data_IF_949625177437
#
_entry.id   IF_949625177437
#
_cell.length_a   1.000
_cell.length_b   1.000
_cell.length_c   1.000
_cell.angle_alpha   90.00
_cell.angle_beta   90.00
_cell.angle_gamma   90.00
#
_symmetry.space_group_name_H-M   'P 1'
#
loop_
_entity.id
_entity.type
_entity.pdbx_description
1 polymer ?
#
# COMPACT_ATOMS: atom_id res chain seq x y z
N UNK A 1 1.71 -13.83 15.71
CA UNK A 1 1.00 -13.24 15.24
C UNK A 1 0.31 -14.69 14.45
N UNK A 2 0.86 -14.97 12.96
CA UNK A 2 0.48 -15.85 12.31
C UNK A 2 -0.14 -17.00 12.58
N UNK A 3 0.87 -18.29 13.40
CA UNK A 3 0.82 -19.17 14.03
C UNK A 3 -0.66 -19.52 14.79
N UNK A 4 -0.44 -18.29 15.88
CA UNK A 4 -1.53 -18.33 16.68
C UNK A 4 -3.18 -18.40 15.62
N UNK A 5 -3.47 -17.07 14.95
CA UNK A 5 -4.31 -16.88 14.17
C UNK A 5 -4.97 -18.31 13.72
N UNK A 6 -4.32 -18.78 12.65
CA UNK A 6 -4.10 -20.09 12.13
C UNK A 6 -4.51 -21.10 13.45
N UNK A 7 -4.19 -21.15 14.40
CA UNK A 7 -4.54 -22.10 15.26
C UNK A 7 -6.09 -21.64 15.97
N UNK A 8 -6.32 -20.56 16.00
CA UNK A 8 -7.57 -19.84 16.93
C UNK A 8 -8.66 -20.20 15.65
N UNK A 9 -8.59 -19.55 14.65
CA UNK A 9 -9.13 -20.19 13.66
C UNK A 9 -9.94 -21.42 13.59
N UNK A 10 -8.35 -22.56 13.07
CA UNK A 10 -8.71 -24.09 13.41
C UNK A 10 -9.82 -24.34 14.33
N UNK A 11 -9.32 -23.91 15.66
CA UNK A 11 -9.80 -24.42 17.10
C UNK A 11 -11.48 -23.96 17.07
N UNK A 12 -12.05 -22.54 16.28
CA UNK A 12 -13.27 -22.43 16.63
C UNK A 12 -14.13 -22.39 14.95
N UNK A 13 -13.46 -23.38 14.42
CA UNK A 13 -14.02 -23.95 12.95
C UNK A 13 -14.31 -22.29 11.78
N UNK A 14 -13.72 -21.68 12.08
CA UNK A 14 -13.74 -20.41 11.30
C UNK A 14 -13.70 -20.84 9.67
N UNK A 15 -14.76 -20.66 8.92
CA UNK A 15 -14.75 -21.19 7.48
C UNK A 15 -14.17 -20.16 6.62
N UNK A 16 -14.17 -19.14 6.96
CA UNK A 16 -13.00 -18.55 5.71
C UNK A 16 -12.03 -17.28 6.52
N UNK A 17 -11.00 -17.14 6.14
CA UNK A 17 -9.94 -16.04 6.85
C UNK A 17 -9.00 -15.30 5.15
N UNK A 18 -9.01 -14.64 5.31
CA UNK A 18 -8.07 -13.74 4.31
C UNK A 18 -7.32 -12.95 5.16
N UNK A 19 -5.90 -13.12 5.13
CA UNK A 19 -5.01 -12.49 5.70
C UNK A 19 -4.21 -11.12 4.27
N UNK A 20 -4.20 -9.91 5.15
CA UNK A 20 -3.23 -9.34 4.32
C UNK A 20 -1.91 -8.99 4.10
N UNK A 21 -1.39 -9.17 3.05
CA UNK A 21 -0.05 -8.82 2.30
C UNK A 21 0.41 -8.28 1.86
N UNK A 22 1.71 -8.25 0.65
CA UNK A 22 1.76 -6.70 0.05
C UNK A 22 2.82 -7.27 -1.09
N UNK A 23 2.97 -6.63 -1.90
CA UNK A 23 3.47 -7.00 -3.08
C UNK A 23 5.21 -7.17 -3.17
N UNK A 24 5.67 -6.90 -1.90
CA UNK A 24 6.78 -7.10 -1.51
C UNK A 24 7.81 -8.37 -0.93
N UNK A 25 6.13 -9.35 -0.75
CA UNK A 25 6.60 -10.15 -0.74
C UNK A 25 6.47 -11.56 -2.08
N UNK A 26 6.54 -10.89 -3.01
CA UNK A 26 6.77 -11.18 -4.42
C UNK A 26 8.89 -10.79 -4.04
N UNK A 27 9.53 -12.21 -4.94
CA UNK A 27 11.07 -11.91 -4.56
C UNK A 27 11.09 -10.63 -3.49
N UNK A 28 10.83 -11.51 -2.41
CA UNK A 28 11.46 -10.63 -1.55
C UNK A 28 12.64 -10.22 -1.09
N UNK A 29 13.34 -9.05 -1.03
CA UNK A 29 14.88 -8.78 -1.11
C UNK A 29 14.74 -8.40 0.55
N UNK A 30 14.49 -8.05 1.81
CA UNK A 30 14.71 -7.64 2.38
C UNK A 30 13.63 -8.10 3.63
N UNK A 31 14.00 -8.21 4.99
CA UNK A 31 13.22 -9.02 6.11
C UNK A 31 11.85 -9.05 6.26
N UNK A 32 11.46 -7.48 5.72
CA UNK A 32 9.32 -7.56 5.94
C UNK A 32 9.21 -8.20 4.70
N UNK A 33 9.70 -8.31 3.23
CA UNK A 33 8.92 -9.26 2.52
C UNK A 33 9.15 -10.38 2.91
N UNK A 34 10.54 -11.12 3.38
CA UNK A 34 10.63 -12.16 3.54
C UNK A 34 9.33 -12.66 4.90
N UNK A 35 8.99 -11.63 5.85
CA UNK A 35 7.86 -12.56 6.84
C UNK A 35 6.82 -11.95 5.92
N UNK A 36 6.68 -11.48 5.40
CA UNK A 36 4.82 -11.76 4.77
C UNK A 36 4.88 -13.04 3.99
N UNK A 37 6.20 -13.35 3.01
CA UNK A 37 6.28 -14.64 2.06
C UNK A 37 5.77 -15.58 2.80
N UNK A 38 6.82 -15.52 4.06
CA UNK A 38 6.90 -16.78 5.12
C UNK A 38 5.32 -17.30 5.75
N UNK A 39 4.29 -15.57 6.16
CA UNK A 39 2.72 -15.72 6.63
C UNK A 39 2.32 -16.26 5.31
N UNK A 40 2.24 -15.52 3.81
CA UNK A 40 1.26 -16.50 2.76
C UNK A 40 1.32 -17.56 2.61
N UNK A 41 3.06 -18.65 2.60
CA UNK A 41 2.92 -20.03 2.61
C UNK A 41 1.98 -20.63 3.78
N UNK A 42 1.83 -19.77 5.42
CA UNK A 42 1.70 -20.09 6.49
C UNK A 42 -0.11 -20.20 6.24
N UNK A 43 -0.47 -19.20 5.88
CA UNK A 43 -1.84 -19.55 5.40
C UNK A 43 -2.55 -19.66 4.27
N UNK A 44 -2.21 -20.11 3.34
CA UNK A 44 -2.10 -21.04 2.35
C UNK A 44 -2.41 -22.23 2.84
N UNK A 45 -1.12 -22.71 3.15
CA UNK A 45 -1.31 -24.32 4.15
C UNK A 45 -2.40 -24.82 4.34
N UNK A 46 -3.35 -23.92 5.20
CA UNK A 46 -4.27 -23.99 6.07
C UNK A 46 -5.83 -24.15 5.73
N UNK A 47 -5.49 -23.64 3.75
CA UNK A 47 -6.73 -23.70 3.05
C UNK A 47 -7.38 -22.21 3.23
N UNK A 48 -6.49 -21.28 3.58
CA UNK A 48 -7.44 -19.61 3.85
C UNK A 48 -6.72 -19.03 2.54
N UNK A 49 -7.17 -17.67 2.17
CA UNK A 49 -6.69 -16.79 1.95
C UNK A 49 -5.97 -16.07 1.92
N UNK A 50 -5.40 -15.12 1.22
CA UNK A 50 -3.95 -13.96 0.77
C UNK A 50 -4.77 -12.77 0.05
N UNK A 51 -4.79 -12.05 0.52
CA UNK A 51 -4.84 -10.14 -0.17
C UNK A 51 -3.65 -9.84 -0.14
N UNK A 52 -2.68 -9.88 -1.46
CA UNK A 52 -1.62 -9.49 -1.70
C UNK A 52 -1.47 -7.59 -2.29
N UNK A 53 -2.00 -6.77 -1.30
CA UNK A 53 -1.94 -5.51 -1.91
C UNK A 53 -0.84 -4.66 -2.14
N UNK A 54 -0.75 -3.56 -2.75
CA UNK A 54 0.15 -2.62 -3.53
C UNK A 54 0.26 -1.49 -2.17
N UNK A 55 0.83 -0.66 -2.32
CA UNK A 55 0.47 0.54 -1.24
C UNK A 55 -0.68 1.28 -1.55
N UNK A 56 -1.08 1.07 -0.21
CA UNK A 56 -2.46 1.71 0.37
C UNK A 56 -2.40 3.43 0.36
N UNK A 57 -2.95 4.10 -0.28
CA UNK A 57 -3.13 5.48 -0.45
C UNK A 57 -3.28 5.91 0.90
N UNK A 58 -2.31 7.20 0.95
CA UNK A 58 -2.66 7.55 2.44
C UNK A 58 -2.84 6.98 4.19
N UNK A 59 -2.51 5.20 3.57
CA UNK A 59 -2.82 4.70 5.05
C UNK A 59 -1.59 5.10 5.98
N UNK A 60 -2.11 4.75 7.34
CA UNK A 60 -1.07 5.12 8.64
C UNK A 60 0.23 4.66 8.35
N UNK A 61 1.43 5.91 8.94
CA UNK A 61 3.39 4.75 8.22
C UNK A 61 3.01 5.01 7.11
N UNK A 62 2.41 5.36 5.91
CA UNK A 62 2.71 5.56 4.44
C UNK A 62 3.57 6.55 4.60
N UNK A 63 4.39 6.53 2.85
CA UNK A 63 5.05 8.28 2.73
C UNK A 63 4.47 9.15 2.80
N UNK A 64 3.21 9.42 2.31
CA UNK A 64 1.73 10.82 2.67
C UNK A 64 2.15 11.35 3.72
N UNK A 65 1.53 10.12 4.59
CA UNK A 65 1.15 10.24 5.98
C UNK A 65 2.57 10.80 6.51
N UNK A 66 3.81 10.47 6.62
CA UNK A 66 5.21 10.72 7.20
C UNK A 66 4.94 11.90 7.22
N UNK A 67 4.95 12.65 5.50
CA UNK A 67 5.59 13.66 5.04
C UNK A 67 4.27 14.78 5.27
N UNK A 68 2.88 14.64 5.64
CA UNK A 68 2.04 15.16 5.96
C UNK A 68 2.59 15.23 7.33
N UNK A 69 2.67 14.34 8.66
CA UNK A 69 3.13 15.11 9.89
C UNK A 69 4.04 15.90 9.54
N UNK A 70 5.37 15.10 9.23
CA UNK A 70 6.82 16.58 9.41
C UNK A 70 5.99 17.88 8.73
N UNK A 71 5.57 18.18 7.82
CA UNK A 71 4.91 19.22 7.64
C UNK A 71 4.12 20.44 8.72
N UNK A 72 3.16 19.28 9.70
CA UNK A 72 2.44 19.91 10.43
C UNK A 72 3.45 20.34 11.41
N UNK A 73 4.16 19.09 11.96
CA UNK A 73 5.20 20.05 12.96
C UNK A 73 5.97 20.39 12.68
N UNK A 74 6.03 21.06 11.13
CA UNK A 74 7.24 21.86 10.92
C UNK A 74 8.49 21.36 11.02
N UNK A 75 8.18 20.40 10.55
CA UNK A 75 10.04 19.15 10.56
C UNK A 75 10.52 19.29 9.36
N UNK A 76 12.13 18.76 8.88
CA UNK A 76 12.55 18.57 7.83
C UNK A 76 11.67 17.25 7.18
N UNK A 77 11.80 17.70 5.84
CA UNK A 77 11.31 16.58 5.06
C UNK A 77 12.61 16.11 4.38
N UNK A 78 12.22 14.60 4.88
CA UNK A 78 13.18 13.34 4.06
C UNK A 78 12.54 12.63 2.64
N UNK A 79 13.24 12.38 2.05
CA UNK A 79 12.79 12.13 0.64
C UNK A 79 13.89 11.10 0.38
N UNK A 80 13.48 9.78 -0.03
CA UNK A 80 14.68 8.42 -0.39
C UNK A 80 15.19 9.17 -2.09
N UNK A 81 14.30 8.24 -3.07
CA UNK A 81 14.71 8.55 -4.23
C UNK A 81 13.30 8.96 -4.85
N UNK A 82 13.64 10.43 -5.57
CA UNK A 82 12.37 10.76 -6.26
C UNK A 82 11.84 9.98 -7.83
N UNK A 83 12.91 8.86 -8.22
CA UNK A 83 12.73 8.68 -9.54
C UNK A 83 12.29 7.25 -9.27
N UNK A 84 11.72 6.86 -8.03
CA UNK A 84 10.98 5.42 -7.60
C UNK A 84 9.41 5.62 -8.00
N UNK A 85 8.80 4.84 -9.01
CA UNK A 85 7.56 4.46 -9.33
C UNK A 85 6.67 3.36 -8.16
N UNK A 86 5.68 3.80 -7.72
CA UNK A 86 4.76 2.82 -6.84
C UNK A 86 3.21 2.46 -7.14
N UNK A 87 2.78 1.77 -7.28
CA UNK A 87 1.16 1.10 -7.35
C UNK A 87 0.73 1.21 -5.89
N UNK A 88 -0.28 2.11 -6.27
CA UNK A 88 -1.22 2.08 -5.23
C UNK A 88 -2.69 1.69 -5.35
N UNK A 89 -3.60 1.37 -4.09
CA UNK A 89 -4.58 1.50 -4.46
C UNK A 89 -5.47 2.14 -2.97
N UNK A 90 -6.42 2.38 -3.72
CA UNK A 90 -7.90 3.00 -2.45
C UNK A 90 -8.30 2.42 -1.38
N UNK A 91 -8.36 2.50 -0.18
CA UNK A 91 -9.36 1.65 0.48
C UNK A 91 -10.39 1.36 0.32
N UNK A 92 -11.20 2.44 -0.12
CA UNK A 92 -12.49 1.63 -0.89
C UNK A 92 -12.57 0.51 -1.49
N UNK A 93 -11.60 0.45 -2.39
CA UNK A 93 -11.86 -0.47 -3.62
C UNK A 93 -10.73 -1.81 -2.30
N UNK A 94 -10.52 -1.57 -2.08
CA UNK A 94 -9.36 -3.28 -1.20
C UNK A 94 -10.26 -3.40 -0.23
N UNK A 95 -11.44 -2.89 0.89
CA UNK A 95 -12.91 -3.17 0.96
C UNK A 95 -13.51 -3.85 -0.12
N UNK A 96 -13.76 -3.21 -1.04
CA UNK A 96 -14.49 -4.11 -2.15
C UNK A 96 -14.40 -5.48 -2.61
N UNK A 97 -12.83 -5.57 -2.51
CA UNK A 97 -11.72 -7.02 -2.97
C UNK A 97 -12.15 -7.75 -2.11
N UNK A 98 -11.65 -7.51 -1.03
CA UNK A 98 -11.97 -7.99 0.51
C UNK A 98 -13.04 -8.74 0.29
N UNK A 99 -14.33 -8.09 0.40
CA UNK A 99 -15.88 -8.24 1.03
C UNK A 99 -16.21 -9.43 -0.47
N UNK A 100 -16.05 -8.80 -1.92
CA UNK A 100 -16.21 -9.67 -2.80
C UNK A 100 -15.76 -11.10 -3.63
N UNK A 101 -14.21 -11.10 -1.95
CA UNK A 101 -13.74 -12.52 -1.71
C UNK A 101 -13.61 -13.52 -0.79
N UNK A 102 -14.16 -13.12 0.27
CA UNK A 102 -14.39 -13.55 1.17
C UNK A 102 -14.93 -14.96 1.41
N UNK A 103 -15.56 -15.42 0.73
CA UNK A 103 -15.93 -17.10 0.36
C UNK A 103 -14.21 -17.66 -0.78
N UNK A 104 -13.68 -17.06 -0.71
CA UNK A 104 -12.50 -17.85 -1.91
C UNK A 104 -11.76 -18.58 -0.92
N UNK A 105 -10.85 -19.29 -1.05
CA UNK A 105 -10.38 -20.20 -0.15
C UNK A 105 -9.05 -20.77 -1.07
N UNK A 106 -8.11 -20.89 -0.32
CA UNK A 106 -6.67 -21.34 -1.15
C UNK A 106 -6.22 -20.30 -1.97
N UNK A 107 -6.40 -19.37 -1.65
CA UNK A 107 -6.39 -17.82 -3.13
C UNK A 107 -5.71 -16.76 -2.49
N UNK A 108 -4.95 -16.50 -3.53
CA UNK A 108 -4.00 -14.92 -3.46
C UNK A 108 -4.88 -13.81 -4.49
N UNK A 109 -5.53 -13.48 -3.87
CA UNK A 109 -6.79 -12.08 -4.31
C UNK A 109 -5.38 -11.06 -4.41
N UNK A 110 -5.52 -10.41 -5.52
CA UNK A 110 -5.08 -9.14 -5.76
C UNK A 110 -6.01 -7.86 -6.13
N UNK A 111 -5.35 -6.72 -5.94
CA UNK A 111 -6.01 -5.54 -5.89
C UNK A 111 -6.80 -5.29 -7.07
N UNK A 112 -7.81 -5.24 -7.55
CA UNK A 112 -8.71 -5.28 -8.86
C UNK A 112 -8.54 -3.52 -9.22
N UNK A 113 -8.16 -2.74 -8.56
CA UNK A 113 -8.19 -1.41 -8.80
C UNK A 113 -7.10 -0.87 -8.24
N UNK A 114 -5.79 -0.76 -9.46
CA UNK A 114 -4.47 -0.04 -8.58
C UNK A 114 -4.49 0.98 -9.83
N UNK A 115 -3.58 2.01 -9.42
CA UNK A 115 -3.15 2.97 -9.94
C UNK A 115 -1.49 3.31 -9.69
N UNK A 116 -0.19 4.01 -10.56
CA UNK A 116 0.66 4.56 -10.46
C UNK A 116 1.08 5.57 -10.52
N UNK A 117 2.11 5.58 -9.49
CA UNK A 117 2.34 7.25 -9.43
C UNK A 117 3.73 7.06 -8.96
N UNK A 118 4.61 8.22 -9.97
CA UNK A 118 6.04 8.40 -9.43
C UNK A 118 5.91 9.33 -7.79
N UNK A 119 7.00 8.95 -7.36
CA UNK A 119 7.32 9.63 -5.89
C UNK A 119 7.28 11.08 -6.34
N UNK A 120 8.25 11.31 -7.16
CA UNK A 120 8.18 13.58 -7.53
C UNK A 120 7.14 14.16 -7.94
N UNK A 121 6.31 13.35 -8.26
CA UNK A 121 4.94 13.95 -8.68
C UNK A 121 3.87 13.79 -7.78
N UNK A 122 4.13 13.00 -6.58
CA UNK A 122 3.30 12.92 -5.23
C UNK A 122 4.05 13.37 -4.13
N UNK A 123 5.02 13.85 -4.03
CA UNK A 123 5.57 14.80 -3.30
C UNK A 123 4.78 16.33 -3.91
N UNK A 124 5.43 16.73 -5.03
CA UNK A 124 5.38 18.06 -5.41
C UNK A 124 3.79 18.22 -5.31
N UNK A 125 2.72 17.28 -5.40
CA UNK A 125 1.67 17.68 -5.39
C UNK A 125 1.36 17.57 -4.04
N UNK A 126 1.39 17.36 -2.61
CA UNK A 126 1.60 17.26 -1.73
C UNK A 126 2.36 19.07 -1.12
N UNK A 127 3.02 18.62 -1.70
CA UNK A 127 3.94 20.37 -1.52
C UNK A 127 2.71 21.50 -2.07
N UNK A 128 2.11 21.36 -3.22
CA UNK A 128 1.42 22.57 -3.56
C UNK A 128 -0.19 22.54 -2.95
N UNK A 129 -0.71 21.42 -2.32
CA UNK A 129 -1.94 21.47 -1.53
C UNK A 129 -1.63 21.85 -0.26
N UNK A 130 -0.69 21.90 0.35
CA UNK A 130 -0.22 22.36 1.99
C UNK A 130 0.19 24.11 1.82
N UNK A 131 0.75 24.12 0.40
CA UNK A 131 1.20 25.34 0.54
C UNK A 131 2.72 25.66 1.44
N UNK A 132 3.85 24.49 1.37
CA UNK A 132 4.93 24.26 2.40
C UNK A 132 5.88 24.38 1.35
N UNK A 133 6.75 25.67 2.10
CA UNK A 133 8.56 25.91 1.48
C UNK A 133 8.99 25.18 1.86
N UNK A 134 9.63 24.21 0.53
CA UNK A 134 10.09 23.33 0.03
C UNK A 134 12.07 23.29 0.92
N UNK A 135 12.17 25.13 1.38
CA UNK A 135 13.57 24.66 1.42
C UNK A 135 14.51 24.02 2.93
N UNK A 136 13.29 23.30 3.25
CA UNK A 136 13.50 22.31 4.48
C UNK A 136 13.55 20.63 4.12
N UNK A 137 13.32 20.67 2.76
CA UNK A 137 13.63 19.14 2.63
C UNK A 137 15.19 18.85 2.19
N UNK A 138 15.15 17.58 1.95
CA UNK A 138 16.74 16.94 1.71
C UNK A 138 16.43 15.78 1.47
N UNK A 139 16.84 15.49 0.26
CA UNK A 139 17.04 13.65 -0.31
C UNK A 139 18.14 13.12 0.31
N UNK A 140 17.43 11.71 0.82
CA UNK A 140 18.62 11.06 1.76
C UNK A 140 19.45 9.71 0.72
N UNK A 141 18.63 9.72 -0.22
CA UNK A 141 19.17 8.66 -1.56
C UNK A 141 18.39 7.57 -1.27
N UNK A 142 19.10 6.64 -2.24
CA UNK A 142 18.65 5.39 -2.49
C UNK A 142 18.84 4.25 -0.93
N UNK A 143 18.02 3.01 -0.74
CA UNK A 143 18.24 2.46 0.49
C UNK A 143 18.26 1.82 0.05
N UNK A 144 19.17 0.67 -0.17
CA UNK A 144 19.84 -0.73 -0.61
C UNK A 144 18.94 -1.92 -0.83
N UNK A 145 18.17 -2.07 0.59
CA UNK A 145 17.09 -2.68 0.86
C UNK A 145 15.63 -1.99 0.24
N UNK A 146 15.63 -1.42 -0.75
CA UNK A 146 14.37 -0.97 -1.56
C UNK A 146 14.35 -1.68 -2.98
N UNK A 147 13.40 -2.53 -3.43
CA UNK A 147 13.05 -2.24 -4.73
C UNK A 147 12.84 -1.30 -6.06
N UNK A 148 13.40 -0.74 -6.19
CA UNK A 148 13.33 -0.06 -7.62
C UNK A 148 11.88 0.17 -7.84
N UNK A 149 11.49 -0.95 -8.36
CA UNK A 149 10.47 -1.35 -9.40
C UNK A 149 9.76 -2.53 -8.78
N UNK A 150 8.25 -2.50 -8.09
CA UNK A 150 7.65 -3.00 -7.48
C UNK A 150 7.47 -4.58 -8.97
N UNK A 151 7.01 -5.63 -8.45
CA UNK A 151 6.45 -7.02 -9.25
C UNK A 151 5.67 -6.99 -8.57
N UNK A 152 4.15 -6.70 -9.56
CA UNK A 152 2.85 -7.41 -9.14
C UNK A 152 2.88 -9.09 -9.74
N UNK A 153 1.93 -9.73 -8.70
CA UNK A 153 2.01 -10.86 -8.92
C UNK A 153 1.15 -11.61 -10.36
N UNK A 154 1.83 -12.16 -11.17
CA UNK A 154 1.88 -12.96 -12.24
C UNK A 154 0.16 -13.16 -12.67
N UNK A 155 -0.44 -13.57 -11.96
CA UNK A 155 -2.04 -13.78 -11.81
C UNK A 155 -2.78 -12.76 -11.82
N UNK A 156 -2.30 -11.32 -11.89
CA UNK A 156 -2.83 -10.15 -12.33
C UNK A 156 -2.98 -10.39 -13.83
N UNK A 157 -3.85 -10.76 -14.73
CA UNK A 157 -4.44 -10.80 -16.08
C UNK A 157 -5.04 -9.33 -15.86
N UNK A 158 -4.01 -7.88 -15.73
CA UNK A 158 -4.21 -6.94 -16.06
C UNK A 158 -3.92 -6.68 -17.54
N UNK A 159 -5.39 -7.47 -18.04
CA UNK A 159 -5.84 -7.38 -19.30
C UNK A 159 -5.64 -5.52 -19.64
N UNK A 160 -6.01 -4.87 -18.89
CA UNK A 160 -6.22 -3.33 -18.69
C UNK A 160 -4.79 -2.71 -18.40
N UNK A 161 -3.90 -1.81 -19.29
CA UNK A 161 -2.93 -0.76 -18.86
C UNK A 161 -3.50 0.09 -17.71
N UNK A 162 -2.15 -0.14 -16.54
CA UNK A 162 -2.12 0.34 -15.14
C UNK A 162 -2.60 1.65 -15.55
N UNK A 163 -3.14 2.80 -15.42
CA UNK A 163 -3.04 4.29 -15.12
C UNK A 163 -2.44 4.57 -14.39
N UNK A 164 -1.22 5.41 -15.12
CA UNK A 164 -0.35 6.32 -14.51
C UNK A 164 -1.20 7.80 -14.06
N UNK A 165 -1.54 8.21 -12.11
CA UNK A 165 -2.02 9.03 -11.93
C UNK A 165 -0.83 10.47 -12.34
N UNK A 166 -1.52 11.72 -12.91
CA UNK A 166 -0.48 12.83 -13.41
C UNK A 166 -1.28 13.74 -12.08
N UNK A 167 -0.16 14.86 -11.62
CA UNK A 167 -0.06 15.90 -11.05
C UNK A 167 -1.64 16.27 -10.43
N UNK A 168 -2.45 16.34 -11.50
CA UNK A 168 -3.94 17.14 -11.15
C UNK A 168 -4.73 15.84 -10.29
N UNK A 169 -4.46 14.57 -10.98
CA UNK A 169 -5.26 13.58 -10.55
C UNK A 169 -5.05 13.15 -8.79
N UNK A 170 -3.16 13.37 -9.06
CA UNK A 170 -2.91 13.01 -7.44
C UNK A 170 -3.82 13.98 -6.61
N UNK A 171 -3.35 15.81 -6.89
CA UNK A 171 -4.04 16.71 -6.52
C UNK A 171 -5.39 16.91 -5.78
N UNK A 172 -6.54 16.06 -7.06
CA UNK A 172 -7.24 15.67 -6.47
C UNK A 172 -7.55 14.74 -5.76
N UNK A 173 -7.13 13.53 -5.45
CA UNK A 173 -6.89 12.69 -4.68
C UNK A 173 -6.30 12.74 -3.13
N UNK A 174 -5.53 13.57 -3.29
CA UNK A 174 -5.14 14.30 -1.72
C UNK A 174 -6.18 15.51 -1.25
N UNK A 175 -6.66 16.22 -2.07
CA UNK A 175 -7.77 16.89 -1.13
C UNK A 175 -9.29 16.19 -0.90
N UNK A 176 -9.40 15.13 -2.07
CA UNK A 176 -10.59 14.21 -1.35
C UNK A 176 -10.48 13.57 0.02
N UNK A 177 -9.43 12.98 0.26
CA UNK A 177 -8.84 12.73 1.26
C UNK A 177 -8.45 13.24 2.87
N UNK A 178 -8.34 14.43 2.47
CA UNK A 178 -8.42 15.50 3.69
C UNK A 178 -9.28 15.65 4.20
N UNK A 179 -10.35 16.02 3.08
CA UNK A 179 -11.96 15.72 3.26
C UNK A 179 -12.38 14.88 4.26
N UNK A 180 -12.41 13.66 3.19
CA UNK A 180 -12.85 12.61 4.18
C UNK A 180 -12.57 12.55 5.50
N UNK A 181 -11.25 12.93 5.67
CA UNK A 181 -10.34 12.66 7.08
C UNK A 181 -11.53 13.65 8.17
N UNK A 182 -11.15 14.97 7.68
CA UNK A 182 -12.04 15.79 8.74
C UNK A 182 -13.29 15.93 8.82
N UNK A 183 -14.26 15.12 8.23
CA UNK A 183 -16.08 14.24 8.20
C UNK A 183 -15.79 13.37 9.20
N UNK A 184 -14.94 12.76 9.63
CA UNK A 184 -14.53 11.60 10.28
C UNK A 184 -14.17 11.94 11.64
N UNK A 185 -13.68 13.07 12.16
CA UNK A 185 -13.45 13.44 13.06
C UNK A 185 -14.50 14.26 13.82
N UNK A 186 -15.96 14.91 13.08
CA UNK A 186 -16.63 15.80 13.63
C UNK A 186 -17.87 14.71 14.53
#
# INVERSE_FOLDING_TARGET
>A
GTKNIITLANKYNVDNLIALSTDKANTPINTYGMSKYLMEQMILQYNYSIYQGVNFFWSDGSVLDIWYRQIKKNENLCITDLNQERYYSRIESICEDLINNISHKNSIITPTKIFKIKLCDLFESLIQVLNYDTKKSFIMGYRDNEKQIEILHDNQNLNHEIPEYNKEDIIKLINKTLKDTYISCL
#
